data_IF_833773410899
#
_entry.id   IF_833773410899
#
_cell.length_a   1.000
_cell.length_b   1.000
_cell.length_c   1.000
_cell.angle_alpha   90.00
_cell.angle_beta   90.00
_cell.angle_gamma   90.00
#
_symmetry.space_group_name_H-M   'P 1'
#
loop_
_entity.id
_entity.type
_entity.pdbx_description
1 polymer ?
#
# COMPACT_ATOMS: atom_id res chain seq x y z
N UNK A 1 25.70 27.39 66.36
CA UNK A 1 25.49 26.52 65.33
C UNK A 1 23.80 26.04 65.05
N UNK A 2 23.22 25.57 63.98
CA UNK A 2 21.46 25.39 63.31
C UNK A 2 20.98 26.92 63.70
N UNK A 3 21.48 27.55 62.93
CA UNK A 3 19.49 28.54 62.78
C UNK A 3 20.09 29.19 61.13
N UNK A 4 20.53 29.02 59.93
CA UNK A 4 20.73 29.55 58.64
C UNK A 4 20.28 28.31 57.53
N UNK A 5 19.72 27.23 57.75
CA UNK A 5 19.81 25.89 56.92
C UNK A 5 17.82 25.58 56.95
N UNK A 6 17.38 26.28 57.44
CA UNK A 6 15.90 26.25 57.36
C UNK A 6 15.38 27.43 56.70
N UNK A 7 15.46 28.72 56.68
CA UNK A 7 15.31 29.99 56.02
C UNK A 7 15.03 29.57 54.45
N UNK A 8 16.36 29.34 53.76
CA UNK A 8 16.46 28.95 52.52
C UNK A 8 15.64 27.86 52.19
N UNK A 9 14.76 27.46 53.04
CA UNK A 9 14.37 26.13 52.15
C UNK A 9 12.37 26.43 52.11
N UNK A 10 12.21 27.54 52.74
CA UNK A 10 11.07 28.14 52.52
C UNK A 10 10.66 28.86 51.21
N UNK A 11 11.74 29.76 51.14
CA UNK A 11 12.06 30.12 49.98
C UNK A 11 11.42 29.64 48.14
N UNK A 12 12.13 28.98 48.69
CA UNK A 12 12.40 27.94 47.26
C UNK A 12 11.12 27.52 46.70
N UNK A 13 10.05 26.53 47.67
CA UNK A 13 8.70 26.26 47.85
C UNK A 13 7.74 27.17 47.45
N UNK A 14 7.76 28.22 47.47
CA UNK A 14 7.59 29.71 46.74
C UNK A 14 7.50 30.16 45.73
N UNK A 15 8.50 30.09 44.88
CA UNK A 15 8.55 29.94 43.57
C UNK A 15 8.33 28.73 42.63
N UNK A 16 8.45 27.68 42.94
CA UNK A 16 7.61 26.49 42.26
C UNK A 16 6.34 26.51 41.88
N UNK A 17 5.75 26.98 42.85
CA UNK A 17 4.12 26.73 43.29
C UNK A 17 3.43 28.05 42.45
N UNK A 18 4.16 29.28 41.84
CA UNK A 18 3.69 30.53 40.89
C UNK A 18 4.36 29.74 38.92
N UNK A 19 4.93 29.35 39.47
CA UNK A 19 5.05 28.34 37.90
C UNK A 19 4.34 27.54 37.55
N UNK A 20 3.81 26.63 38.07
CA UNK A 20 2.73 25.70 38.24
C UNK A 20 1.20 26.47 38.20
N UNK A 21 0.87 27.52 38.46
CA UNK A 21 -0.47 28.17 37.91
C UNK A 21 -0.52 28.88 36.78
N UNK A 22 0.67 29.64 36.39
CA UNK A 22 0.63 30.04 35.16
C UNK A 22 0.60 29.16 33.63
N UNK A 23 0.93 27.70 33.63
CA UNK A 23 0.70 27.18 33.04
C UNK A 23 -0.63 26.33 32.94
N UNK A 24 -1.37 26.47 33.80
CA UNK A 24 -2.40 25.54 33.71
C UNK A 24 -3.83 26.63 32.88
N UNK A 25 -3.81 28.02 32.84
CA UNK A 25 -4.29 28.50 32.22
C UNK A 25 -3.93 28.99 30.62
N UNK A 26 -2.83 28.32 29.94
CA UNK A 26 -2.83 28.51 28.66
C UNK A 26 -3.28 26.75 28.14
N UNK A 27 -3.20 25.80 28.50
CA UNK A 27 -3.53 24.70 28.19
C UNK A 27 -5.41 24.82 28.40
N UNK A 28 -6.03 25.33 28.92
CA UNK A 28 -7.61 25.56 28.42
C UNK A 28 -7.92 26.11 27.63
N UNK A 29 -7.24 26.85 27.00
CA UNK A 29 -7.40 27.84 25.79
C UNK A 29 -7.13 27.63 24.72
N UNK A 30 -5.71 26.14 25.01
CA UNK A 30 -5.34 25.70 23.72
C UNK A 30 -6.19 24.49 23.00
N UNK A 31 -7.01 24.03 24.27
CA UNK A 31 -7.76 22.90 24.09
C UNK A 31 -8.92 22.94 23.02
N UNK A 32 -9.73 23.95 23.36
CA UNK A 32 -10.69 24.54 22.63
C UNK A 32 -10.57 24.91 21.17
N UNK A 33 -9.91 25.48 20.85
CA UNK A 33 -9.89 25.90 19.66
C UNK A 33 -8.81 25.24 18.50
N UNK A 34 -8.50 24.40 18.64
CA UNK A 34 -7.49 22.98 17.87
C UNK A 34 -8.63 22.53 17.49
N UNK A 35 -9.94 22.80 16.68
CA UNK A 35 -11.16 21.99 16.50
C UNK A 35 -11.86 22.75 15.21
N UNK A 36 -11.11 23.26 14.46
CA UNK A 36 -11.95 23.93 12.85
C UNK A 36 -10.43 24.10 12.21
N UNK A 37 -9.24 23.48 12.12
CA UNK A 37 -7.76 23.04 11.30
C UNK A 37 -7.49 22.04 11.04
N UNK A 38 -8.06 21.36 11.34
CA UNK A 38 -8.21 19.69 11.12
C UNK A 38 -8.58 19.25 10.21
N UNK A 39 -9.25 19.86 9.36
CA UNK A 39 -10.37 19.56 8.07
C UNK A 39 -8.98 19.80 7.50
N UNK A 40 -8.47 18.34 6.84
CA UNK A 40 -7.72 18.05 5.73
C UNK A 40 -6.36 16.88 5.90
N UNK A 41 -6.83 15.87 6.49
CA UNK A 41 -6.21 14.40 5.98
C UNK A 41 -7.05 13.26 6.41
N UNK A 42 -8.56 13.46 6.62
CA UNK A 42 -9.10 12.50 7.40
C UNK A 42 -10.32 11.79 6.41
N UNK A 43 -10.45 12.19 4.75
CA UNK A 43 -11.61 12.39 4.09
C UNK A 43 -10.67 11.69 2.78
N UNK A 44 -10.19 10.44 2.85
CA UNK A 44 -10.06 9.83 1.48
C UNK A 44 -10.96 8.60 2.02
N UNK A 45 -12.00 7.99 2.18
CA UNK A 45 -13.00 6.58 2.79
C UNK A 45 -12.35 5.98 1.76
N UNK A 46 -11.91 5.21 1.88
CA UNK A 46 -12.18 3.65 0.82
C UNK A 46 -11.45 2.47 1.07
N UNK A 47 -12.88 1.45 2.19
CA UNK A 47 -12.17 0.38 2.34
C UNK A 47 -11.61 -0.08 3.75
N UNK A 48 -11.14 -1.29 4.38
CA UNK A 48 -10.48 -1.56 5.01
C UNK A 48 -9.63 -2.99 4.27
N UNK A 49 -8.92 -2.03 3.05
CA UNK A 49 -7.86 -2.59 2.30
C UNK A 49 -6.67 -2.58 3.70
N UNK A 50 -6.59 -3.71 4.26
CA UNK A 50 -5.17 -4.14 4.94
C UNK A 50 -3.93 -4.24 3.97
N UNK A 51 -3.29 -2.83 3.72
CA UNK A 51 -2.23 -2.69 2.98
C UNK A 51 -1.38 -3.78 3.14
N UNK A 52 -1.50 -5.15 2.43
CA UNK A 52 -0.26 -6.06 2.54
C UNK A 52 0.65 -5.93 2.16
N UNK A 53 1.74 -6.13 3.34
CA UNK A 53 3.32 -5.22 3.56
C UNK A 53 4.00 -6.64 3.39
N UNK A 54 5.21 -6.36 2.82
CA UNK A 54 6.01 -7.58 2.36
C UNK A 54 6.34 -7.81 4.37
N UNK A 55 6.54 -9.16 4.52
CA UNK A 55 6.93 -9.64 5.61
C UNK A 55 8.40 -9.38 5.70
N UNK A 56 9.01 -9.39 4.37
CA UNK A 56 10.97 -9.44 4.47
C UNK A 56 11.27 -8.09 4.70
N UNK A 57 10.94 -7.11 4.34
CA UNK A 57 10.86 -5.27 4.37
C UNK A 57 9.95 -4.56 4.73
N UNK A 58 8.59 -4.84 5.82
CA UNK A 58 8.08 -4.22 6.00
C UNK A 58 7.52 -3.20 5.02
N UNK A 59 7.91 -2.88 3.99
CA UNK A 59 7.49 -1.93 2.59
C UNK A 59 5.83 -2.48 2.20
N UNK A 60 4.69 -1.82 1.51
CA UNK A 60 3.66 -1.95 1.23
C UNK A 60 3.77 -2.45 0.02
N UNK A 61 3.08 -3.77 -0.01
CA UNK A 61 3.10 -4.35 -1.82
C UNK A 61 2.20 -3.39 -2.71
N UNK A 62 2.61 -3.36 -3.60
CA UNK A 62 2.36 -2.71 -5.05
C UNK A 62 0.75 -3.90 -5.52
N UNK A 63 0.20 -3.30 -6.49
CA UNK A 63 -1.10 -4.11 -7.01
C UNK A 63 -0.38 -5.44 -7.29
N UNK A 64 0.02 -4.89 -8.65
CA UNK A 64 1.02 -6.13 -9.29
C UNK A 64 1.88 -7.01 -8.60
N UNK A 65 2.07 -6.89 -7.13
CA UNK A 65 2.90 -7.90 -6.07
C UNK A 65 1.82 -8.34 -5.28
N UNK A 66 0.53 -7.94 -5.15
CA UNK A 66 -0.51 -8.81 -4.31
C UNK A 66 -0.82 -9.89 -5.43
N UNK A 67 -0.52 -9.93 -6.19
CA UNK A 67 -0.75 -11.35 -6.92
C UNK A 67 0.55 -11.72 -7.40
N UNK A 68 1.76 -11.39 -7.04
CA UNK A 68 2.74 -12.36 -6.97
C UNK A 68 3.42 -13.23 -6.10
N UNK A 69 3.64 -14.29 -6.59
CA UNK A 69 3.96 -15.78 -5.49
C UNK A 69 4.77 -16.56 -6.23
N UNK A 70 5.97 -16.61 -5.99
CA UNK A 70 7.21 -16.60 -6.13
C UNK A 70 7.68 -18.52 -6.48
N UNK A 71 6.62 -18.60 -4.74
CA UNK A 71 6.83 -20.11 -4.53
C UNK A 71 4.89 -20.19 -4.36
N UNK A 72 4.83 -21.95 -4.50
CA UNK A 72 3.78 -22.21 -4.60
C UNK A 72 2.73 -22.57 -3.37
N UNK A 73 4.01 -22.45 -2.66
CA UNK A 73 3.31 -22.44 -0.75
C UNK A 73 2.79 -21.56 -0.12
N UNK A 74 2.61 -20.40 -1.41
CA UNK A 74 2.12 -19.17 -0.67
C UNK A 74 2.07 -18.24 0.28
N UNK A 75 3.59 -18.51 0.19
CA UNK A 75 4.63 -17.30 0.86
C UNK A 75 4.75 -15.90 -0.21
N UNK A 76 3.70 -14.72 0.56
CA UNK A 76 3.84 -13.78 -0.55
C UNK A 76 5.37 -12.92 -0.08
N UNK A 77 5.73 -12.29 -1.16
CA UNK A 77 6.89 -11.13 -0.46
C UNK A 77 7.15 -10.18 -1.69
N UNK A 78 7.46 -9.20 -1.50
CA UNK A 78 7.73 -8.42 -2.59
C UNK A 78 9.03 -8.48 -3.99
N UNK A 79 8.78 -8.16 -5.11
CA UNK A 79 9.51 -8.13 -6.20
C UNK A 79 11.01 -8.42 -6.05
N UNK A 80 11.62 -7.22 -5.24
CA UNK A 80 12.72 -6.73 -4.51
C UNK A 80 13.36 -7.54 -3.58
N UNK A 81 12.51 -7.94 -3.11
CA UNK A 81 13.02 -9.23 -1.94
C UNK A 81 12.75 -10.45 -2.57
N UNK A 82 12.22 -10.94 -3.23
CA UNK A 82 12.45 -12.31 -4.43
C UNK A 82 14.13 -12.31 -4.86
N UNK A 83 14.44 -11.06 -5.90
CA UNK A 83 15.41 -10.79 -6.42
C UNK A 83 16.76 -10.50 -5.53
N UNK A 84 16.80 -10.52 -4.45
CA UNK A 84 18.02 -10.19 -3.40
C UNK A 84 18.04 -11.73 -3.36
N UNK A 85 16.95 -12.34 -2.94
CA UNK A 85 17.38 -13.64 -2.85
C UNK A 85 17.86 -14.90 -3.03
N UNK A 86 17.34 -14.14 -4.91
CA UNK A 86 17.83 -15.24 -6.07
C UNK A 86 19.21 -14.61 -6.49
N UNK A 87 19.75 -13.68 -6.24
CA UNK A 87 21.26 -13.03 -6.27
C UNK A 87 22.38 -12.87 -4.79
N UNK A 88 21.65 -12.93 -4.36
CA UNK A 88 22.81 -12.79 -3.09
C UNK A 88 22.89 -13.28 -2.27
N UNK A 89 21.71 -14.87 -2.36
CA UNK A 89 21.37 -16.14 -1.08
C UNK A 89 21.15 -17.07 -2.07
N UNK A 90 20.43 -17.97 -1.22
CA UNK A 90 20.01 -19.29 -1.83
C UNK A 90 19.34 -19.35 -2.95
N UNK A 91 18.57 -18.54 -2.94
CA UNK A 91 17.34 -18.62 -3.96
C UNK A 91 16.32 -19.73 -3.47
N UNK A 92 16.34 -20.01 -2.31
CA UNK A 92 15.23 -20.81 -1.72
C UNK A 92 14.10 -20.30 -1.02
N UNK A 93 12.76 -20.59 -0.62
CA UNK A 93 12.05 -19.74 -0.29
C UNK A 93 11.79 -20.04 1.26
N UNK A 94 11.98 -18.40 2.11
CA UNK A 94 12.08 -18.49 3.32
C UNK A 94 11.21 -19.32 4.21
N UNK A 95 10.13 -19.55 3.76
CA UNK A 95 8.76 -20.57 4.67
C UNK A 95 9.13 -21.85 4.33
N UNK A 96 9.21 -22.48 3.05
CA UNK A 96 9.15 -23.55 2.72
C UNK A 96 10.80 -24.55 2.17
N UNK A 97 11.56 -23.92 2.46
CA UNK A 97 12.59 -24.07 1.32
C UNK A 97 12.86 -24.82 0.25
N UNK A 98 12.11 -24.16 -0.46
CA UNK A 98 11.82 -25.16 -1.91
C UNK A 98 12.55 -23.95 -2.70
N UNK A 99 13.38 -24.15 -3.99
CA UNK A 99 14.06 -23.90 -4.72
C UNK A 99 12.91 -23.10 -5.50
N UNK A 100 12.82 -21.45 -5.58
CA UNK A 100 12.28 -20.89 -6.25
C UNK A 100 12.01 -21.39 -8.04
N UNK A 101 11.25 -21.89 -8.54
CA UNK A 101 10.99 -22.30 -9.92
C UNK A 101 11.83 -21.29 -10.92
N UNK A 102 12.96 -21.23 -11.35
CA UNK A 102 13.73 -20.51 -12.20
C UNK A 102 13.00 -20.11 -13.79
N UNK A 103 11.79 -20.91 -13.94
CA UNK A 103 11.30 -19.91 -15.47
C UNK A 103 10.47 -19.24 -15.27
N UNK A 104 11.09 -18.03 -16.28
CA UNK A 104 10.16 -16.98 -16.87
C UNK A 104 8.99 -17.49 -17.14
N UNK A 105 7.91 -17.44 -16.44
CA UNK A 105 6.31 -17.52 -17.16
C UNK A 105 6.92 -18.61 -18.29
N UNK A 106 6.45 -20.29 -17.97
CA UNK A 106 6.19 -20.95 -19.23
C UNK A 106 4.79 -20.23 -20.10
N UNK A 107 5.75 -19.99 -21.29
CA UNK A 107 5.18 -18.81 -22.26
C UNK A 107 4.64 -20.28 -23.19
N UNK A 108 3.90 -21.06 -23.18
CA UNK A 108 3.34 -21.98 -24.06
C UNK A 108 2.73 -21.03 -24.92
N UNK A 109 3.58 -20.78 -26.08
CA UNK A 109 3.17 -20.78 -27.30
C UNK A 109 2.00 -21.17 -27.94
N UNK A 110 0.75 -20.10 -27.91
CA UNK A 110 -0.40 -21.04 -28.41
C UNK A 110 -0.30 -21.40 -29.69
N UNK A 111 -0.67 -22.76 -29.64
CA UNK A 111 -0.69 -23.41 -31.04
C UNK A 111 -1.20 -23.13 -32.30
N UNK A 112 -0.67 -23.26 -33.24
CA UNK A 112 -0.96 -22.45 -34.37
C UNK A 112 -2.67 -22.73 -35.18
N UNK A 113 -3.13 -23.96 -34.58
CA UNK A 113 -4.66 -24.19 -34.56
C UNK A 113 -5.29 -23.16 -33.58
N UNK A 114 -4.83 -22.53 -32.40
CA UNK A 114 -5.61 -21.44 -31.88
C UNK A 114 -5.04 -20.30 -32.12
N UNK A 115 -4.26 -19.48 -32.72
CA UNK A 115 -3.76 -18.70 -33.42
C UNK A 115 -4.41 -18.48 -34.51
N UNK A 116 -5.39 -19.45 -35.22
CA UNK A 116 -5.91 -19.76 -36.70
C UNK A 116 -7.32 -19.52 -36.39
N UNK A 117 -7.85 -19.93 -35.28
CA UNK A 117 -8.95 -19.91 -34.61
C UNK A 117 -9.18 -18.42 -34.35
N UNK A 118 -8.25 -17.59 -33.55
CA UNK A 118 -8.65 -16.64 -32.97
C UNK A 118 -8.59 -15.21 -34.24
N UNK A 119 -7.42 -15.47 -34.79
CA UNK A 119 -7.61 -14.42 -36.02
C UNK A 119 -9.12 -14.76 -37.29
N UNK A 120 -9.56 -15.59 -37.31
CA UNK A 120 -11.30 -16.11 -37.65
C UNK A 120 -12.30 -15.71 -36.76
N UNK A 121 -12.07 -15.63 -36.01
CA UNK A 121 -12.99 -15.12 -34.98
C UNK A 121 -13.00 -13.63 -35.12
N UNK A 122 -11.91 -12.71 -35.24
CA UNK A 122 -11.64 -11.62 -34.90
C UNK A 122 -12.02 -10.96 -36.64
N UNK A 123 -11.76 -11.91 -37.40
CA UNK A 123 -12.30 -10.95 -38.61
C UNK A 123 -14.01 -11.44 -39.18
N UNK A 124 -14.75 -12.82 -38.34
CA UNK A 124 -15.81 -12.62 -38.53
C UNK A 124 -16.62 -11.24 -37.61
N UNK A 125 -16.25 -11.02 -36.67
CA UNK A 125 -16.21 -10.12 -35.85
C UNK A 125 -16.27 -8.48 -36.18
N UNK A 126 -15.09 -8.50 -36.62
CA UNK A 126 -15.04 -7.41 -37.83
C UNK A 126 -15.94 -6.89 -38.96
N UNK A 127 -16.51 -8.27 -39.62
CA UNK A 127 -17.46 -8.09 -40.82
C UNK A 127 -18.67 -7.44 -40.16
N UNK A 128 -18.70 -8.66 -39.22
CA UNK A 128 -20.33 -8.13 -38.17
C UNK A 128 -20.60 -6.38 -38.03
N UNK A 129 -19.37 -5.73 -37.77
CA UNK A 129 -19.29 -4.67 -37.18
C UNK A 129 -19.34 -3.94 -38.41
N UNK A 130 -18.69 -4.00 -39.63
CA UNK A 130 -18.80 -3.43 -40.48
C UNK A 130 -20.09 -3.57 -41.38
N UNK A 131 -20.95 -4.78 -41.28
CA UNK A 131 -22.39 -5.19 -42.06
C UNK A 131 -23.43 -4.09 -41.18
N UNK A 132 -23.29 -4.12 -39.83
CA UNK A 132 -23.75 -3.23 -38.93
C UNK A 132 -23.74 -1.94 -38.35
N UNK A 133 -22.54 -1.21 -39.03
CA UNK A 133 -22.15 0.51 -39.47
C UNK A 133 -22.96 0.46 -40.79
N UNK A 134 -22.54 -0.47 -41.91
CA UNK A 134 -22.99 -0.02 -43.53
C UNK A 134 -24.60 -0.15 -43.69
N UNK A 135 -25.03 -0.72 -42.13
CA UNK A 135 -26.89 -1.08 -42.45
C UNK A 135 -27.64 0.44 -41.23
N UNK A 136 -26.75 0.04 -40.58
CA UNK A 136 -26.88 1.93 -39.48
C UNK A 136 -26.68 3.06 -40.77
N UNK A 137 -25.86 3.10 -40.86
CA UNK A 137 -25.50 3.96 -41.77
C UNK A 137 -26.53 4.63 -43.29
N UNK A 138 -27.03 3.45 -43.79
CA UNK A 138 -28.17 3.47 -44.62
C UNK A 138 -29.62 3.96 -43.81
N UNK A 139 -29.46 3.51 -42.67
CA UNK A 139 -30.61 3.87 -41.76
C UNK A 139 -30.85 5.50 -41.41
N UNK A 140 -29.65 5.62 -41.02
CA UNK A 140 -29.52 7.40 -40.85
C UNK A 140 -29.80 8.22 -42.13
N UNK A 141 -29.46 7.62 -43.23
CA UNK A 141 -29.72 8.79 -44.59
C UNK A 141 -30.43 8.72 -45.55
N UNK A 142 -32.20 8.07 -44.72
CA UNK A 142 -33.11 8.18 -44.81
C UNK A 142 -34.33 9.60 -43.69
#
# INVERSE_FOLDING_TARGET
MLNVRVRVRMQICKLLAFQLLATHARKKLFSVTVSAAEIEMSVLNQSGEEQVECPLCMEPLEVDDLNFFPCTCGYQICRFCWHRIRTDENGLCPACRKAYSENPADFIPLSQEQVAKLKAEKRQRDQQRKAKLAGAESTWRR
#
